data_IF_152700233426
#
_entry.id   IF_152700233426
#
_cell.length_a   1.000
_cell.length_b   1.000
_cell.length_c   1.000
_cell.angle_alpha   90.00
_cell.angle_beta   90.00
_cell.angle_gamma   90.00
#
_symmetry.space_group_name_H-M   'P 1'
#
loop_
_entity.id
_entity.type
_entity.pdbx_description
1 polymer ?
#
# COMPACT_ATOMS: atom_id res chain seq x y z
N UNK A 1 -37.33 21.36 24.81
CA UNK A 1 -37.46 20.33 24.08
C UNK A 1 -36.22 19.91 23.44
N UNK A 2 -36.32 21.03 21.93
CA UNK A 2 -35.07 20.71 21.02
C UNK A 2 -33.85 20.66 21.71
N UNK A 3 -33.31 21.51 22.90
CA UNK A 3 -31.88 21.63 23.42
C UNK A 3 -31.72 20.13 23.79
N UNK A 4 -32.83 19.97 24.60
CA UNK A 4 -32.33 18.24 25.31
C UNK A 4 -31.99 17.64 24.39
N UNK A 5 -33.06 17.44 22.63
CA UNK A 5 -32.46 16.53 21.54
C UNK A 5 -31.17 16.61 21.61
N UNK A 6 -30.62 17.73 20.94
CA UNK A 6 -29.44 17.74 20.71
C UNK A 6 -28.43 17.48 21.77
N UNK A 7 -28.56 17.76 23.08
CA UNK A 7 -27.60 17.52 24.02
C UNK A 7 -27.78 15.68 24.11
N UNK A 8 -29.00 15.25 24.27
CA UNK A 8 -28.24 13.61 24.04
C UNK A 8 -27.83 13.24 22.64
N UNK A 9 -28.04 14.15 21.59
CA UNK A 9 -27.46 13.60 20.61
C UNK A 9 -25.93 13.18 20.28
N UNK A 10 -25.62 15.06 20.82
CA UNK A 10 -24.14 14.75 21.50
C UNK A 10 -23.49 14.06 22.50
N UNK A 11 -24.29 13.63 23.70
CA UNK A 11 -24.10 12.58 24.20
C UNK A 11 -23.66 11.49 23.76
N UNK A 12 -24.67 10.91 22.92
CA UNK A 12 -24.69 9.23 22.13
C UNK A 12 -23.64 9.52 21.35
N UNK A 13 -23.20 10.41 20.98
CA UNK A 13 -21.71 11.00 19.72
C UNK A 13 -20.79 10.70 20.53
N UNK A 14 -20.19 11.30 21.72
CA UNK A 14 -19.29 10.97 22.71
C UNK A 14 -19.41 9.55 23.08
N UNK A 15 -20.30 9.32 23.38
CA UNK A 15 -20.28 7.87 23.41
C UNK A 15 -19.93 6.66 22.80
N UNK A 16 -20.22 6.76 21.45
CA UNK A 16 -19.65 6.17 20.17
C UNK A 16 -18.40 6.39 20.02
N UNK A 17 -18.28 7.83 20.02
CA UNK A 17 -16.48 8.03 19.55
C UNK A 17 -15.58 7.09 20.95
N UNK A 18 -16.04 7.79 21.79
CA UNK A 18 -15.37 6.91 23.23
C UNK A 18 -15.05 5.25 22.79
N UNK A 19 -16.34 4.58 22.67
CA UNK A 19 -16.69 3.46 22.70
C UNK A 19 -15.98 2.78 21.50
N UNK A 20 -15.68 3.28 20.63
CA UNK A 20 -14.77 3.49 19.01
C UNK A 20 -13.38 2.87 19.67
N UNK A 21 -13.00 4.10 20.27
CA UNK A 21 -11.39 4.47 20.80
C UNK A 21 -11.30 3.18 22.46
N UNK A 22 -12.30 2.86 22.63
CA UNK A 22 -11.36 1.92 23.83
C UNK A 22 -11.66 0.53 22.92
N UNK A 23 -12.65 0.71 22.38
CA UNK A 23 -12.56 -0.92 21.64
C UNK A 23 -11.31 -0.86 20.55
N UNK A 24 -10.44 -0.17 20.42
CA UNK A 24 -9.50 -0.15 19.33
C UNK A 24 -8.40 -0.91 19.59
N UNK A 25 -7.97 -1.74 18.59
CA UNK A 25 -6.51 -2.66 19.09
C UNK A 25 -5.68 -2.05 20.22
N UNK A 26 -4.92 -2.63 20.60
CA UNK A 26 -3.29 -2.07 20.90
C UNK A 26 -2.38 -1.94 19.64
N UNK A 27 -1.56 -1.07 20.20
CA UNK A 27 -0.92 -0.71 18.56
C UNK A 27 0.74 -1.07 18.99
N UNK A 28 0.91 -2.02 18.33
CA UNK A 28 2.31 -2.89 18.51
C UNK A 28 2.86 -2.16 17.10
N UNK A 29 4.49 -1.21 16.96
CA UNK A 29 4.90 -1.07 15.91
C UNK A 29 5.13 -2.64 14.51
N UNK A 30 5.08 -3.75 15.55
CA UNK A 30 5.20 -5.11 14.61
C UNK A 30 4.22 -5.23 14.06
N UNK A 31 2.88 -4.88 14.48
CA UNK A 31 1.51 -5.06 13.76
C UNK A 31 1.60 -4.37 12.16
N UNK A 32 2.32 -3.15 12.49
CA UNK A 32 2.29 -2.14 11.42
C UNK A 32 3.46 -2.17 10.37
N UNK A 33 4.45 -2.88 10.66
CA UNK A 33 5.44 -3.30 9.40
C UNK A 33 4.74 -4.32 8.59
N UNK A 34 5.07 -4.29 7.34
CA UNK A 34 5.11 -4.81 6.35
C UNK A 34 5.44 -6.37 6.51
N UNK A 35 4.10 -7.53 6.33
CA UNK A 35 4.15 -8.66 6.90
C UNK A 35 3.88 -9.85 6.20
N UNK A 36 4.65 -10.74 5.73
CA UNK A 36 4.51 -11.52 4.35
C UNK A 36 5.22 -11.18 3.53
N UNK A 37 6.97 -12.00 3.49
CA UNK A 37 7.45 -11.70 2.27
C UNK A 37 7.86 -12.74 1.44
N UNK A 38 7.62 -12.53 0.19
CA UNK A 38 8.43 -13.45 -0.72
C UNK A 38 9.72 -14.02 -0.65
N UNK A 39 9.75 -15.46 -0.67
CA UNK A 39 11.34 -16.17 -0.24
C UNK A 39 11.87 -16.26 -2.45
N UNK A 40 13.16 -16.44 -2.38
CA UNK A 40 13.77 -15.97 -3.76
C UNK A 40 14.78 -17.22 -3.93
N UNK A 41 14.77 -18.08 -4.59
CA UNK A 41 15.70 -19.11 -4.84
C UNK A 41 16.76 -18.63 -6.13
N UNK A 42 17.93 -18.62 -5.85
CA UNK A 42 18.89 -18.05 -6.96
C UNK A 42 19.67 -19.10 -7.58
N UNK A 43 20.49 -19.03 -8.76
CA UNK A 43 21.47 -20.14 -9.02
C UNK A 43 23.05 -19.63 -8.38
N UNK A 44 23.54 -20.29 -8.57
CA UNK A 44 25.05 -20.04 -8.06
C UNK A 44 25.84 -18.66 -8.53
N UNK A 45 25.53 -18.81 -10.00
CA UNK A 45 25.27 -16.95 -10.59
C UNK A 45 25.02 -15.64 -10.18
N UNK A 46 23.92 -16.21 -9.51
CA UNK A 46 23.28 -14.75 -8.88
C UNK A 46 21.57 -14.73 -9.28
N UNK A 47 21.40 -15.51 -10.67
CA UNK A 47 20.25 -16.14 -11.30
C UNK A 47 18.72 -15.97 -10.89
N UNK A 48 17.52 -15.28 -10.49
CA UNK A 48 16.39 -15.64 -9.91
C UNK A 48 15.56 -17.13 -10.74
N UNK A 49 15.64 -18.25 -9.55
CA UNK A 49 15.63 -19.56 -10.56
C UNK A 49 14.04 -19.59 -9.66
N UNK A 50 13.38 -19.49 -8.81
CA UNK A 50 11.66 -19.33 -8.19
C UNK A 50 11.71 -18.25 -7.44
N UNK A 51 10.49 -17.70 -7.19
CA UNK A 51 10.14 -17.28 -6.30
C UNK A 51 8.64 -17.84 -5.01
N UNK A 52 8.83 -17.75 -3.95
CA UNK A 52 8.27 -18.71 -3.43
C UNK A 52 6.95 -17.78 -2.70
N UNK A 53 5.74 -17.81 -3.07
CA UNK A 53 4.77 -16.95 -2.36
C UNK A 53 3.14 -17.38 -1.99
N UNK A 54 3.01 -17.12 -0.92
CA UNK A 54 1.86 -17.16 0.05
C UNK A 54 0.88 -16.11 -0.79
N UNK A 55 -0.10 -16.55 -0.48
CA UNK A 55 -1.33 -15.16 -0.76
C UNK A 55 -1.15 -14.61 0.25
N UNK A 56 -0.86 -13.31 0.01
CA UNK A 56 -1.01 -12.09 0.96
C UNK A 56 0.81 -12.32 1.01
N UNK A 57 1.60 -12.85 0.49
CA UNK A 57 2.88 -12.49 0.18
C UNK A 57 4.04 -11.99 -0.62
N UNK A 58 3.08 -11.44 -1.76
CA UNK A 58 3.94 -11.20 -2.70
C UNK A 58 4.73 -9.99 -2.79
N UNK A 59 5.24 -9.87 -1.61
CA UNK A 59 6.02 -8.79 -1.60
C UNK A 59 7.57 -8.96 -1.28
N UNK A 60 8.03 -7.52 -2.11
CA UNK A 60 9.81 -7.31 -1.94
C UNK A 60 9.99 -6.13 -1.39
N UNK A 61 10.85 -6.42 0.26
CA UNK A 61 11.11 -4.97 0.74
C UNK A 61 12.13 -3.93 -0.33
N UNK A 62 12.10 -2.76 -0.24
CA UNK A 62 12.80 -1.88 -0.18
C UNK A 62 12.67 -0.71 0.78
N UNK A 63 14.18 -0.14 1.20
CA UNK A 63 14.55 1.12 1.99
C UNK A 63 14.03 2.35 1.44
N UNK A 64 13.54 3.18 2.74
CA UNK A 64 13.51 4.68 1.97
C UNK A 64 14.15 4.93 0.94
N UNK A 65 15.33 5.18 1.05
CA UNK A 65 16.70 5.26 0.59
C UNK A 65 16.87 4.73 -0.48
N UNK A 66 16.27 4.23 -1.17
CA UNK A 66 16.35 2.96 -2.32
C UNK A 66 14.53 3.96 -3.35
N UNK A 67 14.22 4.87 -2.64
CA UNK A 67 12.93 4.98 -3.44
C UNK A 67 13.05 5.98 -3.91
N UNK A 68 12.81 6.33 -5.97
CA UNK A 68 13.23 7.79 -6.39
C UNK A 68 12.17 8.91 -5.76
N UNK A 69 12.38 9.98 -5.48
CA UNK A 69 11.88 10.76 -5.16
C UNK A 69 10.55 11.28 -5.85
N UNK A 70 10.41 11.06 -7.18
CA UNK A 70 9.18 11.02 -8.48
C UNK A 70 8.02 9.88 -7.81
N UNK A 71 8.73 8.69 -7.26
CA UNK A 71 7.47 7.80 -6.79
C UNK A 71 7.16 8.41 -5.49
N UNK A 72 8.22 8.67 -4.60
CA UNK A 72 7.23 9.07 -3.29
C UNK A 72 6.15 10.35 -3.46
N UNK A 73 6.80 11.22 -4.23
CA UNK A 73 6.06 12.63 -4.47
C UNK A 73 4.80 12.09 -5.02
N UNK A 74 4.87 11.11 -6.17
CA UNK A 74 3.49 10.81 -6.66
C UNK A 74 2.31 9.94 -6.27
N UNK A 75 3.03 9.56 -5.08
CA UNK A 75 1.84 8.92 -3.88
C UNK A 75 1.57 10.04 -2.78
N UNK A 76 2.31 10.70 -2.33
CA UNK A 76 2.26 12.02 -1.69
C UNK A 76 1.40 13.03 -2.41
N UNK A 77 1.53 13.12 -3.47
CA UNK A 77 0.48 14.45 -4.12
C UNK A 77 -1.09 13.61 -4.54
N UNK A 78 -0.95 12.67 -5.25
CA UNK A 78 -2.66 11.75 -4.93
C UNK A 78 -3.43 11.23 -4.03
N UNK A 79 -2.66 10.93 -2.86
CA UNK A 79 -3.14 10.13 -1.51
C UNK A 79 -3.61 11.20 -0.43
N UNK A 80 -1.92 11.75 -0.12
CA UNK A 80 -2.33 12.50 0.50
C UNK A 80 -1.18 13.60 0.64
N UNK A 81 -1.65 14.96 0.02
CA UNK A 81 -1.10 16.31 -0.64
C UNK A 81 0.04 16.90 0.65
N UNK A 82 -0.91 16.85 2.06
CA UNK A 82 0.04 17.23 3.21
C UNK A 82 0.73 16.41 4.00
N UNK A 83 0.85 15.56 4.13
CA UNK A 83 1.53 14.54 4.59
C UNK A 83 2.40 14.91 5.60
N UNK A 84 3.42 15.61 5.06
CA UNK A 84 4.85 15.91 5.54
C UNK A 84 4.28 17.78 6.38
N UNK A 85 2.93 17.65 6.80
CA UNK A 85 2.02 19.14 7.49
C UNK A 85 1.51 18.66 8.58
N UNK A 86 0.67 17.30 9.13
CA UNK A 86 0.16 16.84 9.56
C UNK A 86 0.20 15.71 10.95
N UNK A 87 -0.14 15.16 11.56
CA UNK A 87 0.49 14.01 12.80
C UNK A 87 -0.88 13.40 12.36
N UNK A 88 -1.11 12.93 11.16
CA UNK A 88 -1.68 11.26 11.35
C UNK A 88 -3.45 11.17 10.68
N UNK A 89 -3.57 12.89 11.18
CA UNK A 89 -4.77 13.43 10.32
C UNK A 89 -5.02 14.31 9.86
N UNK A 90 -5.25 14.77 9.12
CA UNK A 90 -5.25 15.96 7.33
C UNK A 90 -7.19 16.65 7.89
N UNK A 91 -7.04 17.21 9.01
CA UNK A 91 -8.16 18.15 9.38
C UNK A 91 -8.41 19.36 8.30
N UNK A 92 -7.73 19.88 7.71
CA UNK A 92 -7.77 20.94 6.58
C UNK A 92 -8.21 20.17 5.51
N UNK A 93 -8.23 18.83 5.11
CA UNK A 93 -8.11 17.51 4.09
C UNK A 93 -9.66 17.67 4.27
N UNK A 94 -10.27 17.25 5.85
CA UNK A 94 -11.81 17.02 5.85
C UNK A 94 -12.38 17.74 6.05
N UNK A 95 -11.79 18.55 6.69
CA UNK A 95 -12.95 20.00 6.30
C UNK A 95 -13.14 20.45 5.05
N UNK A 96 -12.11 20.32 3.77
CA UNK A 96 -12.43 20.49 2.32
C UNK A 96 -13.44 19.97 1.61
N UNK A 97 -12.82 18.38 1.99
CA UNK A 97 -13.88 17.10 1.48
C UNK A 97 -15.15 17.75 1.82
N UNK A 98 -15.53 18.19 3.17
CA UNK A 98 -17.06 18.24 4.03
C UNK A 98 -17.46 19.42 3.02
N UNK A 99 -16.39 20.26 2.98
CA UNK A 99 -17.21 21.64 1.88
C UNK A 99 -17.55 21.23 0.51
N UNK A 100 -16.64 20.18 -0.35
CA UNK A 100 -17.06 20.14 -1.28
C UNK A 100 -18.26 18.75 -1.76
N UNK A 101 -18.53 17.94 -1.03
CA UNK A 101 -18.90 16.92 -0.91
C UNK A 101 -20.62 17.73 0.13
N UNK A 102 -20.91 19.03 0.24
CA UNK A 102 -21.97 19.39 0.77
C UNK A 102 -22.30 19.87 -0.26
N UNK A 103 -21.61 20.86 -1.13
CA UNK A 103 -21.67 21.66 -2.01
C UNK A 103 -22.20 21.09 -3.52
N UNK A 104 -21.26 20.10 -3.60
CA UNK A 104 -21.18 19.21 -5.30
C UNK A 104 -22.60 18.26 -5.07
N UNK A 105 -22.81 17.88 -3.48
CA UNK A 105 -24.18 16.78 -3.45
C UNK A 105 -23.33 15.39 -3.43
N UNK A 106 -22.13 15.65 -3.41
CA UNK A 106 -21.08 14.16 -3.66
C UNK A 106 -19.77 14.13 -3.02
N UNK A 107 -19.85 13.42 -2.31
CA UNK A 107 -18.47 12.90 -1.35
C UNK A 107 -17.84 12.21 -2.10
N UNK A 108 -17.08 12.78 -3.18
CA UNK A 108 -15.66 12.19 -4.31
C UNK A 108 -14.75 12.52 -3.55
N UNK A 109 -13.95 13.11 -2.86
CA UNK A 109 -12.85 13.84 -2.23
C UNK A 109 -12.46 12.37 -1.43
N UNK A 110 -11.25 12.03 -1.26
CA UNK A 110 -10.67 11.38 -0.11
C UNK A 110 -10.22 12.19 0.73
N UNK A 111 -9.94 12.06 2.15
CA UNK A 111 -9.82 12.18 3.43
C UNK A 111 -8.79 12.16 4.13
N UNK A 112 -8.60 10.69 3.69
CA UNK A 112 -7.80 9.81 4.17
C UNK A 112 -6.38 9.82 4.05
N UNK A 113 -5.59 10.04 5.26
CA UNK A 113 -4.17 10.24 5.20
C UNK A 113 -3.23 8.49 4.64
N UNK A 114 -2.28 9.13 4.32
CA UNK A 114 -1.14 7.43 4.01
C UNK A 114 -1.10 6.92 5.48
N UNK A 115 -1.08 7.88 6.65
CA UNK A 115 -1.19 7.26 7.90
C UNK A 115 -2.16 5.88 8.36
N UNK A 116 -3.70 6.65 7.96
CA UNK A 116 -4.62 6.07 8.04
C UNK A 116 -5.08 4.88 7.06
N UNK A 117 -4.38 4.84 5.71
CA UNK A 117 -4.39 3.74 5.19
C UNK A 117 -3.33 2.38 5.38
N UNK A 118 -2.80 3.33 6.17
CA UNK A 118 -1.46 2.05 6.27
C UNK A 118 -2.12 1.26 7.92
N UNK A 119 -2.69 1.98 9.17
CA UNK A 119 -2.98 1.43 9.38
C UNK A 119 -4.35 0.39 9.51
N UNK A 120 -5.41 1.20 8.51
CA UNK A 120 -6.67 0.14 7.81
C UNK A 120 -6.08 -1.48 7.21
N UNK A 121 -4.42 -1.00 6.78
CA UNK A 121 -4.07 -2.61 5.66
C UNK A 121 -3.39 -3.48 6.75
N UNK A 122 -2.66 -2.82 7.94
CA UNK A 122 -1.68 -3.97 8.09
C UNK A 122 -2.53 -4.09 9.87
N UNK A 123 -3.06 -3.16 10.68
CA UNK A 123 -3.65 -3.66 12.12
C UNK A 123 -5.18 -3.58 11.75
N UNK A 124 -6.26 -2.93 11.26
CA UNK A 124 -7.47 -3.33 11.62
C UNK A 124 -7.60 -3.96 10.16
N UNK A 125 -6.79 -4.60 9.29
CA UNK A 125 -7.40 -5.66 8.27
C UNK A 125 -8.53 -4.61 7.74
N UNK A 126 -9.36 -3.50 7.61
CA UNK A 126 -10.81 -2.95 7.29
C UNK A 126 -10.81 -3.42 6.03
N UNK A 127 -12.24 -2.45 5.38
CA UNK A 127 -12.77 -2.35 4.22
C UNK A 127 -13.76 -3.46 3.79
N UNK A 128 -13.98 -4.55 4.67
CA UNK A 128 -15.08 -5.30 4.41
C UNK A 128 -16.77 -5.01 5.17
N UNK A 129 -16.39 -4.18 6.08
CA UNK A 129 -17.35 -3.69 6.48
C UNK A 129 -18.94 -3.40 6.14
N UNK A 130 -20.12 -4.10 6.28
CA UNK A 130 -21.19 -4.12 5.63
C UNK A 130 -22.28 -2.89 6.26
N UNK A 131 -21.95 -2.57 7.25
CA UNK A 131 -22.76 -1.64 8.08
C UNK A 131 -22.21 -0.52 8.13
N UNK A 132 -22.99 0.81 8.55
CA UNK A 132 -22.22 2.41 8.49
C UNK A 132 -21.92 2.53 9.74
N UNK A 133 -22.67 1.88 10.55
CA UNK A 133 -21.81 1.89 12.04
C UNK A 133 -20.56 1.25 12.31
N UNK A 134 -20.25 -0.07 11.83
CA UNK A 134 -18.84 -0.66 11.85
C UNK A 134 -17.66 0.43 10.84
N UNK A 135 -18.47 0.82 9.30
CA UNK A 135 -17.73 1.57 8.63
C UNK A 135 -16.76 2.99 9.83
N UNK A 136 -17.89 3.64 10.40
CA UNK A 136 -17.18 4.83 11.13
C UNK A 136 -16.73 4.42 12.37
N UNK A 137 -16.83 3.67 13.04
CA UNK A 137 -15.92 2.80 14.11
C UNK A 137 -14.58 2.80 13.70
N UNK A 138 -14.40 1.85 12.74
CA UNK A 138 -13.13 1.85 11.66
C UNK A 138 -12.77 2.81 11.77
N UNK A 139 -13.50 3.84 11.02
CA UNK A 139 -12.91 5.49 10.61
C UNK A 139 -12.24 6.14 12.30
N UNK A 140 -12.59 6.04 12.85
CA UNK A 140 -12.43 7.06 14.22
C UNK A 140 -11.31 5.74 14.83
N UNK A 141 -11.34 4.20 14.73
CA UNK A 141 -9.88 3.92 14.97
C UNK A 141 -8.79 4.11 14.26
N UNK A 142 -8.80 4.01 12.96
CA UNK A 142 -7.76 4.53 11.97
C UNK A 142 -7.35 5.77 12.25
N UNK A 143 -8.25 7.09 12.72
CA UNK A 143 -7.62 8.10 12.90
C UNK A 143 -7.01 8.67 14.53
N UNK A 144 -7.64 7.54 15.11
CA UNK A 144 -6.53 7.51 16.62
C UNK A 144 -5.85 6.92 16.93
N UNK A 145 -5.38 5.72 16.07
CA UNK A 145 -4.20 4.62 15.70
C UNK A 145 -2.88 5.64 14.57
N UNK A 146 -3.79 6.11 13.70
CA UNK A 146 -2.82 7.23 12.95
C UNK A 146 -1.84 8.30 13.91
N UNK A 147 -2.65 9.29 14.59
CA UNK A 147 -1.78 9.77 15.50
C UNK A 147 -0.90 9.31 16.49
N UNK A 148 -1.44 7.91 17.28
CA UNK A 148 -0.57 7.21 18.13
C UNK A 148 0.78 6.62 17.30
N UNK A 149 0.55 6.37 16.35
CA UNK A 149 1.86 6.05 15.45
C UNK A 149 2.36 6.60 14.84
N UNK A 150 2.31 7.99 14.50
CA UNK A 150 3.09 9.44 13.76
C UNK A 150 4.00 9.40 15.51
N UNK A 151 3.19 9.30 16.36
CA UNK A 151 4.01 9.72 18.25
C UNK A 151 5.07 8.64 18.34
N UNK A 152 4.56 7.62 18.30
CA UNK A 152 5.46 6.42 18.33
C UNK A 152 7.09 6.27 17.44
N UNK A 153 6.66 6.45 15.96
CA UNK A 153 7.53 6.16 15.20
C UNK A 153 8.71 7.57 15.08
N UNK A 154 7.88 8.72 15.02
CA UNK A 154 8.88 10.14 15.20
C UNK A 154 9.03 9.99 13.50
N UNK A 155 8.80 9.72 12.46
CA UNK A 155 9.27 9.29 11.39
C UNK A 155 8.71 9.18 9.88
N UNK A 156 8.28 10.42 9.54
CA UNK A 156 7.18 10.29 8.28
C UNK A 156 8.51 9.34 7.20
N UNK A 157 8.99 9.08 6.93
CA UNK A 157 9.90 8.56 5.93
C UNK A 157 9.68 7.11 6.21
N UNK A 158 9.89 7.19 7.34
CA UNK A 158 9.56 5.35 8.11
C UNK A 158 8.07 5.05 7.70
N UNK A 159 7.26 5.78 7.92
CA UNK A 159 5.71 5.65 7.42
C UNK A 159 5.10 5.29 6.12
N UNK A 160 6.16 6.00 4.97
CA UNK A 160 6.59 6.16 3.79
C UNK A 160 6.45 4.81 2.98
N UNK A 161 8.30 4.30 3.97
CA UNK A 161 8.70 2.92 3.58
C UNK A 161 7.73 1.99 4.19
N UNK A 162 6.96 1.72 5.40
CA UNK A 162 6.14 1.13 5.32
C UNK A 162 5.15 0.81 4.65
N UNK A 163 3.96 2.05 4.59
CA UNK A 163 3.54 2.19 3.45
C UNK A 163 3.22 1.74 2.35
N UNK A 164 4.51 2.57 1.04
CA UNK A 164 5.09 1.75 0.13
C UNK A 164 5.45 0.17 -0.08
N UNK A 165 5.61 -0.20 1.08
CA UNK A 165 6.28 -1.81 1.11
C UNK A 165 4.82 -2.71 1.14
N UNK A 166 4.31 -1.55 1.54
CA UNK A 166 2.62 -2.41 2.02
C UNK A 166 1.38 -2.52 0.94
N UNK A 167 1.65 -1.73 0.08
CA UNK A 167 -0.12 -1.13 -0.73
C UNK A 167 -0.44 -2.20 -2.05
N UNK A 168 -1.27 -2.36 -1.67
CA UNK A 168 -1.69 -3.37 -2.96
C UNK A 168 -2.17 -2.47 -4.21
N UNK A 169 -0.96 -3.05 -5.32
CA UNK A 169 -0.83 -2.06 -6.53
C UNK A 169 -1.76 -3.10 -8.20
N UNK A 170 -2.55 -4.21 -7.12
CA UNK A 170 -3.17 -4.92 -8.34
C UNK A 170 -2.19 -6.22 -8.96
N UNK A 171 -2.51 -7.23 -9.43
CA UNK A 171 -1.94 -8.05 -9.99
C UNK A 171 -1.49 -9.12 -9.05
N UNK A 172 -1.82 -9.22 -7.71
CA UNK A 172 -0.79 -9.98 -6.52
C UNK A 172 0.45 -9.35 -6.52
N UNK A 173 0.25 -7.88 -6.43
CA UNK A 173 1.85 -6.90 -6.15
C UNK A 173 1.26 -6.59 -5.02
N UNK A 174 1.71 -6.47 -3.94
CA UNK A 174 2.38 -5.91 -2.72
C UNK A 174 3.54 -5.35 -2.59
N UNK A 175 3.37 -3.69 -2.09
CA UNK A 175 4.64 -2.79 -2.14
C UNK A 175 5.15 -2.73 -3.60
N UNK A 176 5.90 -1.03 -3.49
CA UNK A 176 6.09 -0.57 -5.13
C UNK A 176 7.18 -1.61 -5.63
N UNK A 177 8.25 -2.24 -5.10
CA UNK A 177 9.52 -3.23 -5.56
C UNK A 177 8.53 -3.74 -6.45
N UNK A 178 7.86 -5.25 -5.51
CA UNK A 178 6.84 -5.84 -6.52
C UNK A 178 5.83 -5.61 -7.69
N UNK A 179 5.72 -4.71 -7.64
CA UNK A 179 4.77 -3.43 -8.72
C UNK A 179 5.65 -3.74 -10.08
N UNK A 180 7.15 -2.47 -9.09
CA UNK A 180 7.83 -2.26 -10.52
C UNK A 180 8.62 -3.93 -11.18
N UNK A 181 8.80 -4.78 -10.34
CA UNK A 181 8.82 -5.58 -11.47
C UNK A 181 8.04 -6.54 -12.68
N UNK A 182 6.78 -6.24 -11.53
CA UNK A 182 5.78 -7.19 -12.42
C UNK A 182 5.26 -6.16 -13.55
N UNK A 183 5.56 -5.27 -13.53
CA UNK A 183 4.97 -4.37 -14.72
C UNK A 183 6.26 -3.55 -15.66
N UNK A 184 7.15 -3.51 -15.35
CA UNK A 184 8.12 -2.81 -16.15
C UNK A 184 9.70 -3.98 -15.70
N UNK A 185 9.92 -4.98 -15.48
CA UNK A 185 10.78 -5.47 -15.37
C UNK A 185 12.09 -5.00 -14.28
N UNK A 186 11.95 -3.86 -13.97
CA UNK A 186 12.92 -3.11 -13.05
C UNK A 186 12.47 -3.07 -12.12
N UNK A 187 13.87 -2.39 -11.05
CA UNK A 187 14.17 -2.51 -9.46
C UNK A 187 13.37 -0.83 -9.64
N UNK A 188 12.58 -0.91 -8.36
CA UNK A 188 12.08 0.40 -8.12
C UNK A 188 12.86 2.01 -8.39
N UNK A 189 14.00 1.73 -8.22
CA UNK A 189 15.22 3.28 -8.23
C UNK A 189 15.11 3.12 -10.00
N UNK A 190 14.85 2.17 -10.73
CA UNK A 190 15.52 2.10 -12.23
C UNK A 190 13.72 3.12 -12.78
N UNK A 191 12.93 2.98 -11.79
CA UNK A 191 11.47 4.03 -12.50
C UNK A 191 11.88 5.32 -13.06
N UNK A 192 11.23 5.46 -14.42
CA UNK A 192 11.20 6.77 -14.78
C UNK A 192 9.89 7.87 -13.81
N UNK A 193 10.15 8.86 -14.37
CA UNK A 193 8.69 9.72 -13.49
C UNK A 193 7.39 8.96 -14.37
N UNK A 194 7.36 8.57 -15.67
CA UNK A 194 6.19 8.09 -16.25
C UNK A 194 6.03 7.05 -15.66
N UNK A 195 7.06 6.10 -15.40
CA UNK A 195 6.70 4.92 -14.54
C UNK A 195 6.16 5.03 -13.12
N UNK A 196 6.74 5.67 -12.00
CA UNK A 196 6.28 6.43 -10.93
C UNK A 196 4.76 6.47 -10.82
N UNK A 197 4.20 7.23 -12.06
CA UNK A 197 2.92 7.70 -12.36
C UNK A 197 1.98 6.78 -12.29
N UNK A 198 2.34 6.07 -13.32
CA UNK A 198 1.32 4.61 -13.64
C UNK A 198 1.10 3.83 -11.76
N UNK A 199 2.42 3.12 -11.21
CA UNK A 199 2.03 3.23 -10.39
C UNK A 199 1.10 3.63 -8.71
N UNK A 200 1.43 4.77 -8.94
CA UNK A 200 0.57 6.18 -8.17
C UNK A 200 -0.67 6.10 -8.44
N UNK A 201 -1.16 5.88 -9.90
CA UNK A 201 -2.59 6.00 -10.43
C UNK A 201 -3.26 4.61 -10.32
N UNK A 202 -2.43 2.98 -9.92
CA UNK A 202 -3.04 2.08 -9.58
C UNK A 202 -4.03 1.84 -8.08
N UNK A 203 -3.07 2.71 -7.69
CA UNK A 203 -3.47 2.74 -5.54
C UNK A 203 -5.14 2.86 -5.24
N UNK A 204 -6.06 3.88 -5.53
CA UNK A 204 -7.33 4.15 -5.33
C UNK A 204 -8.55 2.84 -5.59
N UNK A 205 -8.09 1.60 -6.51
CA UNK A 205 -8.56 0.52 -6.81
C UNK A 205 -7.70 0.23 -7.96
N UNK A 206 -7.51 -1.08 -7.17
CA UNK A 206 -6.40 -1.99 -7.99
C UNK A 206 -6.90 -2.27 -9.18
N UNK A 207 -8.05 -3.14 -9.13
CA UNK A 207 -8.72 -4.11 -9.86
C UNK A 207 -8.96 -3.02 -11.41
N UNK A 208 -9.36 -1.86 -10.88
CA UNK A 208 -10.10 -0.91 -11.92
C UNK A 208 -8.81 -0.20 -13.07
N UNK A 209 -7.74 0.24 -11.89
CA UNK A 209 -6.74 1.13 -12.51
C UNK A 209 -5.50 -0.11 -12.83
N UNK A 210 -5.94 -1.23 -12.82
CA UNK A 210 -4.46 -2.43 -13.10
C UNK A 210 -4.04 -1.69 -14.62
N UNK A 211 -2.57 -1.60 -14.69
CA UNK A 211 -1.72 -0.98 -15.93
C UNK A 211 -1.83 -2.61 -16.90
N UNK A 212 -2.16 -3.48 -17.00
CA UNK A 212 -1.99 -4.62 -17.55
C UNK A 212 -3.26 -4.90 -18.33
N UNK A 213 -4.37 -5.08 -17.67
CA UNK A 213 -5.52 -5.31 -17.95
C UNK A 213 -6.58 -4.49 -18.27
N UNK A 214 -6.67 -3.18 -17.49
CA UNK A 214 -6.92 -1.35 -17.78
C UNK A 214 -6.49 -0.54 -17.73
N UNK A 215 -5.37 -0.69 -19.04
CA UNK A 215 -4.22 0.50 -19.45
C UNK A 215 -4.81 1.85 -19.50
N UNK A 216 -6.33 2.18 -20.38
CA UNK A 216 -6.77 3.14 -20.85
C UNK A 216 -7.44 3.95 -19.23
N UNK A 217 -7.83 3.29 -18.21
CA UNK A 217 -8.36 3.52 -17.29
C UNK A 217 -7.56 4.17 -16.34
N UNK A 218 -6.06 3.17 -16.22
CA UNK A 218 -4.71 3.74 -15.50
C UNK A 218 -4.45 5.12 -16.23
N UNK A 219 -4.42 5.34 -17.58
CA UNK A 219 -3.95 6.48 -18.49
C UNK A 219 -4.84 7.60 -17.68
N UNK A 220 -6.10 7.59 -17.94
CA UNK A 220 -6.64 8.57 -17.19
C UNK A 220 -6.97 9.06 -15.86
N UNK A 221 -6.39 8.10 -15.13
CA UNK A 221 -5.97 8.15 -13.76
C UNK A 221 -4.69 8.90 -13.58
N UNK A 222 -3.49 8.34 -14.05
CA UNK A 222 -2.63 8.57 -14.27
C UNK A 222 -2.19 10.11 -14.78
N UNK A 223 -2.80 10.84 -15.70
CA UNK A 223 -2.99 12.22 -16.12
C UNK A 223 -3.43 13.00 -14.69
N UNK A 224 -4.13 12.19 -13.90
CA UNK A 224 -4.72 13.39 -12.60
C UNK A 224 -3.36 13.13 -11.89
N UNK A 225 -2.81 12.02 -11.64
CA UNK A 225 -1.29 12.23 -10.71
C UNK A 225 -0.34 13.04 -11.71
N UNK A 226 -0.38 13.29 -12.48
CA UNK A 226 0.59 13.98 -12.84
C UNK A 226 0.26 15.77 -12.76
N UNK A 227 -0.91 15.99 -12.79
CA UNK A 227 -1.43 17.57 -12.93
C UNK A 227 -1.41 17.29 -11.22
N UNK A 228 -1.47 16.76 -10.37
CA UNK A 228 -1.59 16.99 -8.90
C UNK A 228 -0.34 17.05 -8.33
N UNK A 229 0.67 16.30 -9.40
CA UNK A 229 2.78 16.54 -9.09
C UNK A 229 2.70 17.70 -9.62
N UNK A 230 2.22 18.41 -10.50
CA UNK A 230 2.75 19.93 -10.86
C UNK A 230 1.72 20.74 -10.30
N UNK A 231 0.24 20.97 -9.83
CA UNK A 231 -0.09 21.78 -8.52
C UNK A 231 0.64 21.77 -7.46
N UNK A 232 1.33 21.22 -7.50
CA UNK A 232 1.83 20.97 -5.66
C UNK A 232 3.51 21.17 -5.92
N UNK A 233 3.95 21.11 -6.91
CA UNK A 233 5.41 21.78 -7.61
C UNK A 233 6.30 21.05 -7.07
N UNK A 234 6.07 19.72 -7.15
CA UNK A 234 6.83 18.31 -7.94
C UNK A 234 7.64 18.17 -8.70
N UNK A 235 6.89 18.73 -9.80
CA UNK A 235 7.56 18.56 -11.22
C UNK A 235 7.23 19.65 -11.76
N UNK A 236 8.42 20.09 -12.92
CA UNK A 236 7.70 21.31 -13.81
C UNK A 236 6.77 21.29 -14.95
N UNK A 237 6.16 21.82 -15.36
CA UNK A 237 5.43 21.95 -16.65
C UNK A 237 5.85 20.93 -17.79
N UNK A 238 6.90 21.39 -18.08
CA UNK A 238 7.87 20.61 -18.92
C UNK A 238 7.86 18.68 -18.93
N UNK A 239 8.56 18.76 -17.46
CA UNK A 239 8.25 17.08 -17.10
C UNK A 239 6.97 16.55 -17.05
N UNK A 240 6.11 17.53 -16.89
CA UNK A 240 4.70 16.87 -16.85
C UNK A 240 4.36 16.70 -18.17
N UNK A 241 4.82 17.42 -19.37
CA UNK A 241 4.20 17.64 -20.37
C UNK A 241 4.83 15.94 -21.13
N UNK A 242 6.44 15.94 -20.63
CA UNK A 242 7.23 14.64 -21.51
C UNK A 242 6.88 13.56 -20.96
N UNK A 243 5.99 13.37 -20.02
CA UNK A 243 5.71 12.34 -19.14
C UNK A 243 4.22 12.23 -19.68
N UNK A 244 3.62 12.80 -20.12
CA UNK A 244 1.86 12.68 -20.78
C UNK A 244 2.34 12.27 -22.24
N UNK A 245 3.55 12.46 -22.77
CA UNK A 245 3.45 12.41 -24.28
C UNK A 245 4.35 11.05 -24.29
N UNK A 246 4.52 10.65 -23.04
CA UNK A 246 5.51 9.26 -23.24
C UNK A 246 4.48 8.11 -23.30
N UNK A 247 4.91 7.04 -24.36
CA UNK A 247 4.10 6.08 -24.42
C UNK A 247 4.23 4.85 -23.34
N UNK A 248 4.82 5.42 -21.86
CA UNK A 248 4.74 4.66 -20.55
C UNK A 248 4.23 3.13 -20.79
N UNK A 249 3.02 3.18 -21.63
CA UNK A 249 2.16 1.65 -21.58
C UNK A 249 2.67 0.51 -22.78
N UNK A 250 3.27 0.58 -23.40
CA UNK A 250 3.94 0.20 -24.54
C UNK A 250 5.30 -0.66 -23.69
N UNK A 251 5.69 -0.01 -22.94
CA UNK A 251 7.16 -0.91 -21.40
C UNK A 251 6.10 -1.69 -20.59
N UNK A 252 4.99 -1.69 -20.31
CA UNK A 252 4.32 -2.52 -19.61
C UNK A 252 4.72 -4.13 -20.25
N UNK A 253 5.06 -4.63 -19.57
CA UNK A 253 5.20 -6.24 -19.64
C UNK A 253 4.48 -7.13 -19.74
N UNK A 254 3.97 -7.70 -20.74
CA UNK A 254 2.76 -8.69 -21.01
C UNK A 254 3.72 -10.38 -20.44
N UNK A 255 4.08 -10.36 -19.18
CA UNK A 255 5.04 -11.41 -18.84
C UNK A 255 3.65 -12.55 -18.42
N UNK A 256 3.46 -13.22 -19.71
CA UNK A 256 2.93 -14.27 -18.85
C UNK A 256 2.89 -15.25 -18.02
N UNK A 257 2.14 -15.24 -17.00
CA UNK A 257 1.92 -15.51 -15.54
C UNK A 257 2.50 -16.97 -15.32
N UNK A 258 3.61 -17.05 -16.03
CA UNK A 258 3.92 -18.65 -15.84
C UNK A 258 4.74 -19.10 -14.63
N UNK A 259 4.80 -17.58 -13.50
CA UNK A 259 5.57 -17.63 -12.49
C UNK A 259 4.34 -17.78 -11.33
N UNK A 260 3.25 -17.35 -11.43
CA UNK A 260 2.17 -17.23 -10.75
C UNK A 260 1.61 -18.33 -10.73
N UNK A 261 1.93 -18.82 -9.94
CA UNK A 261 0.91 -20.62 -9.37
C UNK A 261 1.10 -21.80 -10.12
N UNK A 262 2.24 -21.56 -11.03
CA UNK A 262 2.81 -23.15 -11.25
C UNK A 262 3.28 -23.98 -10.31
N UNK A 263 2.38 -24.67 -9.62
CA UNK A 263 3.85 -25.79 -8.52
C UNK A 263 4.37 -26.59 -9.42
N UNK A 264 5.19 -26.37 -10.35
CA UNK A 264 6.29 -27.22 -10.91
C UNK A 264 7.67 -26.71 -10.63
N UNK A 265 8.01 -26.76 -9.82
CA UNK A 265 9.17 -26.78 -9.32
C UNK A 265 10.50 -27.57 -10.52
N UNK A 266 11.39 -26.67 -10.83
CA UNK A 266 12.46 -27.59 -11.28
C UNK A 266 12.94 -28.82 -10.04
N UNK A 267 13.86 -29.88 -10.34
CA UNK A 267 14.42 -30.81 -9.96
C UNK A 267 15.25 -29.88 -8.61
N UNK A 268 16.00 -28.67 -9.04
CA UNK A 268 16.57 -27.88 -8.17
C UNK A 268 16.13 -27.15 -7.52
N UNK A 269 15.16 -26.26 -7.49
CA UNK A 269 14.23 -25.87 -6.59
C UNK A 269 13.40 -26.47 -5.62
N UNK A 270 13.03 -27.73 -6.08
CA UNK A 270 12.50 -28.96 -5.18
C UNK A 270 13.73 -29.28 -4.38
N UNK A 271 14.53 -29.75 -4.57
CA UNK A 271 16.13 -30.50 -3.83
C UNK A 271 15.73 -29.06 -2.57
N UNK A 272 16.49 -27.29 -3.26
CA UNK A 272 16.60 -26.66 -2.26
C UNK A 272 15.62 -25.83 -1.26
N UNK A 273 14.37 -26.20 -1.78
CA UNK A 273 13.01 -26.90 -0.72
C UNK A 273 13.06 -27.55 0.15
N UNK A 274 13.56 -28.70 -0.38
CA UNK A 274 13.73 -30.10 1.00
C UNK A 274 14.41 -29.75 1.98
N UNK A 275 16.11 -29.36 1.28
CA UNK A 275 16.96 -29.19 2.51
C UNK A 275 16.54 -27.71 3.36
N UNK A 276 16.18 -26.60 2.72
CA UNK A 276 15.41 -26.10 3.66
C UNK A 276 14.67 -26.18 4.66
N UNK A 277 13.79 -27.28 4.23
CA UNK A 277 12.92 -27.40 5.21
C UNK A 277 13.53 -28.46 6.34
N UNK A 278 14.62 -29.40 5.62
CA UNK A 278 15.22 -30.38 6.59
C UNK A 278 15.82 -29.60 7.98
N UNK A 279 17.20 -28.41 6.97
CA UNK A 279 17.56 -27.45 7.80
C UNK A 279 16.68 -26.82 8.87
N UNK A 280 15.85 -26.27 8.42
CA UNK A 280 14.81 -25.45 9.83
C UNK A 280 14.22 -26.41 10.80
N UNK A 281 13.99 -27.44 10.87
CA UNK A 281 13.55 -28.72 11.41
C UNK A 281 14.39 -28.82 11.93
N UNK A 282 15.94 -29.88 11.56
CA UNK A 282 16.49 -30.64 12.30
C UNK A 282 17.48 -29.92 13.46
N UNK A 283 18.02 -28.68 12.54
CA UNK A 283 19.13 -27.69 13.00
C UNK A 283 18.30 -26.25 14.15
N UNK A 284 17.27 -25.94 13.64
CA UNK A 284 16.60 -24.70 14.36
C UNK A 284 15.63 -24.84 15.18
N UNK A 285 14.43 -26.19 15.30
CA UNK A 285 13.71 -26.74 15.63
C UNK A 285 12.28 -26.42 15.30
N UNK A 286 12.01 -26.03 14.60
CA UNK A 286 10.88 -25.50 13.20
C UNK A 286 9.85 -26.73 12.88
N UNK A 287 8.61 -26.82 13.72
CA UNK A 287 7.69 -27.36 12.69
C UNK A 287 7.75 -27.64 11.48
N UNK A 288 7.22 -28.88 10.80
CA UNK A 288 7.07 -28.50 9.21
C UNK A 288 5.91 -27.54 8.81
N UNK A 289 5.37 -27.13 9.75
CA UNK A 289 4.17 -25.99 9.35
C UNK A 289 4.68 -24.66 9.31
N UNK A 290 5.69 -24.73 10.47
CA UNK A 290 6.68 -22.99 10.70
C UNK A 290 7.79 -23.34 9.92
N UNK A 291 8.29 -24.36 9.08
CA UNK A 291 9.20 -24.15 8.11
C UNK A 291 8.41 -23.68 6.86
N UNK A 292 7.15 -24.28 6.31
CA UNK A 292 6.40 -24.05 5.24
C UNK A 292 5.78 -22.47 5.22
N UNK A 293 5.74 -22.19 6.15
CA UNK A 293 5.31 -20.75 6.35
C UNK A 293 6.20 -19.95 6.27
N UNK A 294 7.68 -20.08 6.46
CA UNK A 294 8.48 -19.59 6.65
C UNK A 294 9.16 -19.24 5.17
N UNK A 295 9.24 -20.12 5.01
CA UNK A 295 9.58 -20.64 3.21
C UNK A 295 8.81 -19.80 2.09
N UNK A 296 7.35 -19.57 2.70
CA UNK A 296 6.40 -19.05 1.74
C UNK A 296 6.18 -17.56 1.68
N UNK A 297 6.41 -17.28 3.27
CA UNK A 297 5.95 -15.74 3.51
C UNK A 297 7.44 -15.16 4.40
N UNK A 298 7.96 -16.01 4.85
CA UNK A 298 9.43 -15.11 5.78
C UNK A 298 9.98 -14.34 4.74
N UNK A 299 10.45 -14.05 3.62
CA UNK A 299 11.37 -13.47 2.91
C UNK A 299 12.81 -14.07 2.51
N UNK A 300 12.84 -15.29 2.43
CA UNK A 300 14.11 -16.28 2.85
C UNK A 300 15.14 -15.79 1.27
#
# INVERSE_FOLDING_TARGET
MFLILCFAGFAIGIGFVRGAIDAAPSLDILDVQPQGYASQIYDADGNLMQTLVMEGSNREEVSFDQLPDDLVNAFIAIEDSRFYEHNGIDLKGILRAAYVGITNGRFSEGASTITQQLIKNNVLQGGYETSMADKLRRKIQEQFLAVKLEDQLGSKETILEYYLNTINLGGNCLGVQTAAHRYFGKNVWELTLSECTVLAATTSNPSRYNPLTHPKENAVRRKIVLEKMYEQNFITYDQKNDALDDDVYSRIQTVDNATSGSTVFSYFTDAVYNQVCDDLQSKLGYSASQSYKLLYSGGL
#
